data_IF_131349728743
#
_entry.id   IF_131349728743
#
_cell.length_a   1.000
_cell.length_b   1.000
_cell.length_c   1.000
_cell.angle_alpha   90.00
_cell.angle_beta   90.00
_cell.angle_gamma   90.00
#
_symmetry.space_group_name_H-M   'P 1'
#
loop_
_entity.id
_entity.type
_entity.pdbx_description
1 polymer ?
#
# COMPACT_ATOMS: atom_id res chain seq x y z
N UNK A 1 44.24 0.72 -63.92
CA UNK A 1 42.66 1.43 -63.43
C UNK A 1 42.56 0.86 -61.72
N UNK A 2 42.44 1.46 -61.19
CA UNK A 2 42.36 1.14 -59.57
C UNK A 2 40.68 1.41 -59.10
N UNK A 3 40.09 0.70 -58.99
CA UNK A 3 38.76 0.88 -58.29
C UNK A 3 38.94 0.39 -56.68
N UNK A 4 39.49 1.74 -55.88
CA UNK A 4 38.94 1.77 -54.62
C UNK A 4 37.50 1.36 -54.37
N UNK A 5 37.34 0.52 -53.36
CA UNK A 5 35.52 0.60 -52.80
C UNK A 5 36.26 1.05 -51.66
N UNK A 6 35.14 2.18 -51.41
CA UNK A 6 34.86 2.92 -50.09
C UNK A 6 34.37 1.71 -49.16
N UNK A 7 34.11 1.04 -48.10
CA UNK A 7 33.48 0.57 -46.94
C UNK A 7 33.19 1.49 -46.03
N UNK A 8 32.17 2.10 -46.08
CA UNK A 8 31.48 2.83 -44.98
C UNK A 8 30.41 1.97 -44.16
N UNK A 9 31.23 2.23 -42.83
CA UNK A 9 30.84 1.21 -41.39
C UNK A 9 30.19 2.19 -41.03
N UNK A 10 29.04 1.99 -41.11
CA UNK A 10 27.53 2.53 -40.08
C UNK A 10 27.54 1.83 -38.88
N UNK A 11 28.34 2.97 -37.76
CA UNK A 11 28.34 2.18 -36.35
C UNK A 11 26.66 3.04 -35.87
N UNK A 12 25.51 1.84 -35.89
CA UNK A 12 24.31 1.59 -35.16
C UNK A 12 24.65 1.73 -33.52
N UNK A 13 24.39 3.22 -32.93
CA UNK A 13 25.23 3.52 -31.05
C UNK A 13 23.42 2.96 -30.94
N UNK A 14 23.37 1.94 -30.78
CA UNK A 14 22.53 1.21 -29.90
C UNK A 14 22.49 2.21 -28.14
N UNK A 15 21.74 3.64 -28.08
CA UNK A 15 21.44 3.86 -26.54
C UNK A 15 20.63 2.97 -25.76
N UNK A 16 21.07 2.83 -24.51
CA UNK A 16 20.25 2.23 -23.29
C UNK A 16 18.98 2.89 -23.23
N UNK A 17 17.83 2.72 -23.73
CA UNK A 17 16.76 2.91 -22.82
C UNK A 17 17.04 3.41 -21.55
N UNK A 18 17.22 3.93 -20.42
CA UNK A 18 16.89 4.05 -19.13
C UNK A 18 15.37 4.17 -18.88
N UNK A 19 15.44 3.23 -18.87
CA UNK A 19 13.81 2.91 -17.78
C UNK A 19 14.10 4.02 -16.33
N UNK A 20 13.72 5.27 -16.46
CA UNK A 20 13.79 6.18 -15.18
C UNK A 20 11.94 4.98 -14.18
N UNK A 21 12.68 4.49 -13.53
CA UNK A 21 12.05 3.85 -12.17
C UNK A 21 11.13 5.40 -12.07
N UNK A 22 9.67 5.70 -12.44
CA UNK A 22 9.29 7.26 -11.52
C UNK A 22 8.44 6.02 -10.47
N UNK A 23 9.14 7.01 -9.39
CA UNK A 23 8.64 6.82 -8.03
C UNK A 23 7.09 7.10 -8.33
N UNK A 24 6.43 5.95 -7.57
CA UNK A 24 5.00 6.21 -7.77
C UNK A 24 4.81 7.39 -6.67
N UNK A 25 4.36 8.76 -7.41
CA UNK A 25 4.15 9.61 -6.80
C UNK A 25 2.81 9.31 -5.39
N UNK A 26 3.71 10.20 -4.42
CA UNK A 26 2.71 9.99 -2.68
C UNK A 26 1.15 10.18 -3.06
N UNK A 27 0.80 9.35 -2.56
CA UNK A 27 -0.80 9.59 -2.46
C UNK A 27 -1.86 10.96 -1.80
N UNK A 28 -2.90 11.18 -2.94
CA UNK A 28 -3.62 12.64 -2.03
C UNK A 28 -4.04 11.92 -1.04
N UNK A 29 -4.02 13.74 -0.04
CA UNK A 29 -4.86 13.41 1.30
C UNK A 29 -6.06 13.02 1.21
N UNK A 30 -6.80 12.48 1.99
CA UNK A 30 -8.35 12.82 2.49
C UNK A 30 -8.60 13.82 2.56
N UNK A 31 -9.83 14.00 1.57
CA UNK A 31 -10.43 15.22 1.73
C UNK A 31 -11.55 15.35 3.28
N UNK A 32 -11.88 16.66 3.57
CA UNK A 32 -12.71 17.16 4.86
C UNK A 32 -14.45 16.04 4.59
N UNK A 33 -14.59 15.30 3.94
CA UNK A 33 -15.65 14.86 3.63
C UNK A 33 -15.79 13.00 3.01
N UNK A 34 -14.28 12.53 2.93
CA UNK A 34 -13.90 11.65 2.13
C UNK A 34 -14.18 10.26 3.74
N UNK A 35 -15.38 8.92 3.14
CA UNK A 35 -15.85 8.44 4.05
C UNK A 35 -14.81 7.13 3.43
N UNK A 36 -14.13 6.30 4.44
CA UNK A 36 -13.85 5.26 4.74
C UNK A 36 -15.22 3.82 3.92
N UNK A 37 -14.96 3.31 2.66
CA UNK A 37 -15.63 2.79 2.04
C UNK A 37 -16.22 1.34 2.62
N UNK A 38 -15.29 0.99 3.54
CA UNK A 38 -15.96 -0.11 4.62
C UNK A 38 -16.66 -0.19 6.02
N UNK A 39 -16.46 0.95 6.54
CA UNK A 39 -16.65 1.20 7.82
C UNK A 39 -17.77 2.40 8.00
N UNK A 40 -17.31 4.16 6.67
CA UNK A 40 -18.06 4.84 6.83
C UNK A 40 -17.61 5.90 7.65
N UNK A 41 -16.45 5.85 8.51
CA UNK A 41 -15.82 6.61 8.98
C UNK A 41 -15.19 7.96 7.92
N UNK A 42 -15.26 8.93 9.29
CA UNK A 42 -14.19 10.17 8.38
C UNK A 42 -12.94 9.95 8.42
N UNK A 43 -12.72 9.64 6.83
CA UNK A 43 -10.74 9.10 7.51
C UNK A 43 -9.98 10.79 7.54
N UNK A 44 -10.21 11.87 7.12
CA UNK A 44 -9.31 12.91 7.73
C UNK A 44 -9.78 13.32 9.17
N UNK A 45 -10.05 12.29 9.66
CA UNK A 45 -10.13 12.33 11.42
C UNK A 45 -8.69 11.33 12.04
N UNK A 46 -7.66 10.66 11.03
CA UNK A 46 -7.36 9.96 11.73
C UNK A 46 -6.37 10.01 10.53
N UNK A 47 -5.28 10.76 10.61
CA UNK A 47 -4.56 11.18 9.40
C UNK A 47 -3.11 10.22 9.47
N UNK A 48 -2.97 9.49 11.05
CA UNK A 48 -1.83 8.78 11.80
C UNK A 48 -1.95 7.53 10.65
N UNK A 49 -3.37 7.06 10.44
CA UNK A 49 -3.83 5.90 10.03
C UNK A 49 -4.18 5.40 8.39
N UNK A 50 -3.94 6.49 7.73
CA UNK A 50 -4.80 6.32 6.43
C UNK A 50 -3.78 5.55 5.83
N UNK A 51 -4.94 4.59 4.60
CA UNK A 51 -4.32 4.01 3.38
C UNK A 51 -5.22 4.28 2.54
N UNK A 52 -4.43 4.01 1.22
CA UNK A 52 -5.08 4.52 0.13
C UNK A 52 -5.00 3.52 -0.91
N UNK A 53 -6.34 3.18 -1.83
CA UNK A 53 -5.90 2.68 -3.24
C UNK A 53 -6.06 3.53 -4.52
N UNK A 54 -5.34 3.95 -5.10
CA UNK A 54 -5.47 4.35 -6.29
C UNK A 54 -5.46 4.14 -7.92
N UNK A 55 -6.18 3.90 -8.27
CA UNK A 55 -6.87 3.13 -9.48
C UNK A 55 -6.28 3.45 -10.56
N UNK A 56 -6.16 3.28 -12.23
CA UNK A 56 -5.68 3.30 -13.31
C UNK A 56 -6.42 4.59 -13.79
N UNK A 57 -7.69 4.79 -13.56
CA UNK A 57 -8.28 5.78 -13.91
C UNK A 57 -8.48 7.20 -13.80
N UNK A 58 -7.57 6.93 -12.21
CA UNK A 58 -7.41 8.44 -11.29
C UNK A 58 -8.05 8.36 -9.97
N UNK A 59 -9.36 7.31 -10.10
CA UNK A 59 -9.72 7.05 -8.75
C UNK A 59 -9.51 6.62 -7.73
N UNK A 60 -9.64 7.26 -6.36
CA UNK A 60 -8.96 6.73 -5.12
C UNK A 60 -9.90 6.50 -3.59
N UNK A 61 -9.94 5.35 -3.42
CA UNK A 61 -10.04 5.20 -2.47
C UNK A 61 -9.76 5.20 -0.94
N UNK A 62 -9.87 5.88 -0.03
CA UNK A 62 -9.04 6.12 1.47
C UNK A 62 -9.75 5.13 2.58
N UNK A 63 -8.58 4.72 3.75
CA UNK A 63 -9.12 4.14 4.49
C UNK A 63 -8.76 5.15 6.22
N UNK A 64 -9.42 4.57 7.17
CA UNK A 64 -8.64 4.76 8.07
C UNK A 64 -8.24 4.02 8.87
N UNK A 65 -7.42 3.16 8.40
CA UNK A 65 -6.48 2.08 8.49
C UNK A 65 -6.57 1.01 7.71
N UNK A 66 -5.22 0.26 7.97
CA UNK A 66 -4.54 -0.83 6.79
C UNK A 66 -5.67 -1.90 7.15
N UNK A 67 -6.36 -2.41 7.95
CA UNK A 67 -7.49 -3.35 8.41
C UNK A 67 -8.42 -3.16 7.17
N UNK A 68 -9.04 -2.15 7.81
CA UNK A 68 -10.24 -1.88 6.35
C UNK A 68 -9.87 -1.44 4.86
N UNK A 69 -8.66 -1.19 4.65
CA UNK A 69 -8.26 -1.32 3.15
C UNK A 69 -7.47 -2.80 2.59
N UNK A 70 -7.56 -3.87 3.74
CA UNK A 70 -7.59 -5.41 3.56
C UNK A 70 -8.58 -5.74 2.91
N UNK A 71 -9.78 -5.39 3.73
CA UNK A 71 -11.14 -6.21 3.37
C UNK A 71 -11.25 -5.87 2.23
N UNK A 72 -11.28 -4.43 1.90
CA UNK A 72 -11.70 -3.99 0.82
C UNK A 72 -11.13 -4.67 -0.33
N UNK A 73 -9.43 -4.92 -0.24
CA UNK A 73 -8.42 -5.12 -0.81
C UNK A 73 -8.99 -7.01 -1.61
N UNK A 74 -9.10 -7.39 -0.48
CA UNK A 74 -10.10 -8.70 -0.61
C UNK A 74 -11.43 -8.98 -1.47
N UNK A 75 -11.92 -8.04 -1.15
CA UNK A 75 -13.35 -8.16 -1.62
C UNK A 75 -14.04 -6.81 -2.19
N UNK A 76 -13.08 -6.11 -3.15
CA UNK A 76 -13.51 -4.71 -3.51
C UNK A 76 -15.59 -4.60 -4.48
N UNK A 77 -15.58 -5.41 -4.93
CA UNK A 77 -16.86 -5.58 -5.38
C UNK A 77 -17.83 -5.31 -4.28
N UNK A 78 -17.95 -6.00 -2.68
CA UNK A 78 -19.03 -5.83 -1.77
C UNK A 78 -18.62 -4.34 -1.36
N UNK A 79 -17.87 -3.59 -1.47
CA UNK A 79 -17.73 -2.55 -0.78
C UNK A 79 -17.64 -0.75 -1.59
N UNK A 80 -17.32 -1.19 -3.00
CA UNK A 80 -17.19 -0.39 -4.14
C UNK A 80 -17.98 -0.87 -5.26
N UNK A 81 -19.36 -1.09 -6.09
CA UNK A 81 -19.21 -1.52 -7.21
C UNK A 81 -18.78 -0.85 -8.27
N UNK A 82 -18.09 -1.98 -9.45
CA UNK A 82 -17.59 -1.43 -10.70
C UNK A 82 -16.01 -1.37 -10.67
N UNK A 83 -15.76 -1.51 -9.07
CA UNK A 83 -13.71 -1.36 -8.90
C UNK A 83 -13.70 -2.92 -8.93
N UNK A 84 -12.23 -3.23 -9.22
CA UNK A 84 -11.95 -4.75 -9.04
C UNK A 84 -10.27 -4.41 -8.99
N UNK A 85 -10.00 -5.54 -8.78
CA UNK A 85 -8.20 -5.61 -8.31
C UNK A 85 -7.25 -5.49 -9.04
N UNK A 86 -7.72 -5.52 -10.24
CA UNK A 86 -6.72 -5.53 -11.47
C UNK A 86 -6.88 -4.23 -11.83
N UNK A 87 -7.47 -3.40 -11.71
CA UNK A 87 -7.39 -1.95 -11.86
C UNK A 87 -6.88 -1.11 -10.64
N UNK A 88 -6.63 -1.32 -9.42
CA UNK A 88 -5.75 -1.00 -8.66
C UNK A 88 -4.10 -0.90 -8.83
N UNK A 89 -4.04 0.57 -9.61
CA UNK A 89 -2.60 1.18 -9.96
C UNK A 89 -1.54 0.89 -8.44
N UNK A 90 -1.55 1.58 -7.37
CA UNK A 90 -0.92 1.91 -6.39
C UNK A 90 -1.81 1.40 -4.86
N UNK A 91 -0.88 1.29 -3.91
CA UNK A 91 -1.53 0.81 -2.39
C UNK A 91 -0.76 1.36 -1.53
N UNK A 92 -1.16 2.36 -0.59
CA UNK A 92 -0.56 3.10 0.08
C UNK A 92 -1.04 3.21 1.84
N UNK A 93 0.08 2.90 2.63
CA UNK A 93 -0.54 2.53 4.27
C UNK A 93 0.26 4.02 4.85
N UNK A 94 0.41 4.15 5.62
CA UNK A 94 1.20 4.93 6.88
C UNK A 94 2.06 4.37 7.68
N UNK A 95 3.10 4.82 8.04
CA UNK A 95 4.03 4.22 8.41
C UNK A 95 3.77 4.95 9.77
N UNK A 96 4.00 4.17 10.70
CA UNK A 96 3.46 4.14 12.28
C UNK A 96 4.67 5.17 12.74
N UNK A 97 5.87 4.97 12.23
CA UNK A 97 6.97 5.85 13.36
C UNK A 97 7.13 7.16 12.59
N UNK A 98 7.16 7.20 11.26
CA UNK A 98 7.79 8.03 10.38
C UNK A 98 6.43 9.02 10.09
N UNK A 99 4.85 8.77 10.28
CA UNK A 99 4.04 9.04 9.64
C UNK A 99 3.98 9.73 8.34
N UNK A 100 4.54 8.64 7.38
CA UNK A 100 4.62 9.03 5.93
C UNK A 100 4.14 7.60 5.27
N UNK A 101 3.43 8.38 4.17
CA UNK A 101 2.79 6.70 3.62
C UNK A 101 3.83 6.26 2.73
N UNK A 102 3.89 4.88 2.80
CA UNK A 102 4.68 3.99 2.26
C UNK A 102 3.83 3.08 1.10
N UNK A 103 4.45 2.05 0.48
CA UNK A 103 3.85 1.04 -0.56
C UNK A 103 3.90 -0.03 0.46
N UNK A 104 2.12 0.15 0.45
CA UNK A 104 1.69 -1.29 1.16
C UNK A 104 1.93 -3.02 0.70
N UNK A 105 2.50 -2.79 -0.74
CA UNK A 105 3.07 -4.47 -0.95
C UNK A 105 4.21 -4.17 -0.44
N UNK A 106 5.21 -3.14 -0.18
CA UNK A 106 6.20 -3.25 0.46
C UNK A 106 6.31 -2.83 2.32
N UNK A 107 5.04 -2.55 2.86
CA UNK A 107 5.49 -2.34 4.14
C UNK A 107 5.23 -4.18 5.03
N UNK A 108 5.06 -3.76 6.32
CA UNK A 108 5.49 -5.01 7.50
C UNK A 108 4.07 -4.37 8.33
N UNK A 109 3.38 -5.88 8.32
CA UNK A 109 2.47 -5.71 9.31
C UNK A 109 2.22 -6.23 10.50
N UNK A 110 1.93 -5.52 11.97
CA UNK A 110 2.10 -6.06 13.21
C UNK A 110 0.67 -6.22 13.79
N UNK A 111 0.30 -7.29 14.06
CA UNK A 111 -0.70 -7.31 14.59
C UNK A 111 -1.25 -7.71 16.02
N UNK A 112 -1.71 -8.24 16.63
CA UNK A 112 -2.31 -7.92 18.17
C UNK A 112 -1.46 -7.64 18.97
N UNK A 113 -0.99 -6.25 19.09
CA UNK A 113 -0.59 -5.51 19.60
C UNK A 113 -1.30 -4.79 20.44
N UNK A 114 -0.81 -3.72 21.65
CA UNK A 114 -1.41 -2.92 22.45
C UNK A 114 -1.92 -1.63 21.68
N UNK A 115 -1.76 -0.97 21.14
CA UNK A 115 -1.49 -0.28 19.92
C UNK A 115 -2.87 -0.52 18.96
N UNK A 116 -3.80 0.26 19.26
CA UNK A 116 -5.02 0.49 18.77
C UNK A 116 -5.40 1.62 17.78
N UNK A 117 -5.87 0.84 16.46
CA UNK A 117 -6.70 2.16 15.70
C UNK A 117 -7.70 2.81 16.02
N UNK A 118 -8.54 2.85 14.93
CA UNK A 118 -9.56 3.90 14.60
C UNK A 118 -11.00 2.89 14.93
N UNK A 119 -10.75 1.99 14.30
CA UNK A 119 -11.87 0.80 14.96
C UNK A 119 -11.13 -0.55 15.53
N UNK A 120 -10.19 0.07 16.66
CA UNK A 120 -9.71 -1.23 17.97
C UNK A 120 -8.29 -1.60 16.97
N UNK A 121 -8.58 -3.23 17.29
CA UNK A 121 -7.21 -4.11 16.80
C UNK A 121 -7.04 -3.57 15.38
N UNK A 122 -5.74 -4.09 14.70
CA UNK A 122 -5.78 -3.22 13.68
C UNK A 122 -4.23 -4.25 13.31
N UNK A 123 -4.30 -3.85 11.66
CA UNK A 123 -2.56 -4.27 11.06
C UNK A 123 -1.85 -3.23 11.23
N UNK A 124 -0.61 -3.16 11.96
CA UNK A 124 0.61 -2.07 11.93
C UNK A 124 0.93 -1.80 10.91
N UNK A 125 0.63 -0.55 10.08
CA UNK A 125 2.11 -0.78 8.99
C UNK A 125 3.58 0.17 9.58
N UNK A 126 4.77 -0.73 9.04
CA UNK A 126 5.92 -0.46 9.13
C UNK A 126 6.54 -0.59 7.97
N UNK A 127 7.77 0.52 8.08
CA UNK A 127 8.77 0.79 6.66
C UNK A 127 9.15 -0.61 6.55
N UNK A 128 10.03 -1.07 7.47
CA UNK A 128 10.89 -2.03 7.48
C UNK A 128 10.50 -2.97 8.50
N UNK A 129 11.11 -4.46 8.31
CA UNK A 129 10.87 -5.86 9.03
C UNK A 129 11.76 -5.53 10.38
N UNK A 130 12.88 -4.62 10.32
CA UNK A 130 13.62 -4.30 11.42
C UNK A 130 12.54 -3.62 12.63
N UNK A 131 12.20 -2.31 12.05
CA UNK A 131 10.79 -1.54 12.76
C UNK A 131 9.82 -2.35 13.21
N UNK A 132 9.20 -3.21 12.71
CA UNK A 132 8.11 -4.47 12.65
C UNK A 132 8.81 -5.38 13.95
N UNK A 133 10.19 -5.84 14.05
CA UNK A 133 10.01 -6.71 14.66
C UNK A 133 10.53 -6.37 16.36
N UNK A 134 10.98 -4.29 16.66
CA UNK A 134 11.26 -3.33 17.63
C UNK A 134 9.74 -3.06 17.72
N UNK A 135 8.98 -2.90 17.12
CA UNK A 135 7.59 -2.94 17.18
C UNK A 135 6.81 -3.89 18.08
N UNK A 136 6.48 -5.39 17.73
CA UNK A 136 6.26 -6.60 18.20
C UNK A 136 6.61 -6.59 19.49
N UNK A 137 8.30 -6.18 20.04
CA UNK A 137 8.89 -6.43 21.26
C UNK A 137 7.97 -5.45 22.28
N UNK A 138 8.31 -4.27 21.92
CA UNK A 138 7.86 -3.31 22.32
C UNK A 138 6.49 -2.75 22.56
N UNK A 139 5.53 -3.26 21.91
CA UNK A 139 4.04 -2.93 21.47
C UNK A 139 3.46 -4.62 21.61
N UNK A 140 3.96 -5.54 22.50
CA UNK A 140 3.36 -7.03 22.46
C UNK A 140 2.39 -7.81 21.69
N UNK A 141 3.48 -7.32 20.20
CA UNK A 141 2.82 -7.86 19.35
C UNK A 141 2.51 -8.98 18.97
N UNK A 142 2.09 -9.94 18.05
CA UNK A 142 1.51 -11.05 18.10
C UNK A 142 2.09 -11.93 16.60
N UNK A 143 2.63 -11.29 16.15
CA UNK A 143 2.73 -11.31 14.17
C UNK A 143 3.02 -10.41 13.42
N UNK A 144 4.04 -10.49 12.82
CA UNK A 144 4.55 -10.17 11.37
C UNK A 144 3.98 -10.52 10.28
N UNK A 145 3.53 -9.74 9.69
CA UNK A 145 2.94 -10.15 8.06
C UNK A 145 3.66 -9.30 6.97
N UNK A 146 3.96 -10.04 5.77
CA UNK A 146 3.85 -8.92 4.94
C UNK A 146 2.45 -8.73 4.15
N UNK A 147 2.63 -8.34 3.10
CA UNK A 147 1.29 -7.84 2.41
C UNK A 147 0.31 -8.88 1.66
N UNK A 148 1.38 -9.56 1.44
CA UNK A 148 0.56 -10.96 0.84
C UNK A 148 0.42 -12.38 1.89
N UNK A 149 0.70 -12.01 3.33
CA UNK A 149 0.63 -13.00 4.22
C UNK A 149 -0.89 -12.49 4.82
N UNK A 150 -1.32 -11.19 4.84
CA UNK A 150 -2.91 -11.09 4.94
C UNK A 150 -3.81 -11.47 3.80
N UNK A 151 -4.15 -13.11 4.14
CA UNK A 151 -5.07 -13.22 3.62
C UNK A 151 -6.73 -13.16 3.74
N UNK A 152 -7.57 -13.47 2.98
CA UNK A 152 -9.34 -13.09 3.38
C UNK A 152 -9.35 -14.06 4.28
N UNK A 153 -10.30 -12.57 5.10
CA UNK A 153 -10.97 -13.41 6.89
C UNK A 153 -9.75 -12.94 7.67
N UNK A 154 -8.93 -12.88 7.28
CA UNK A 154 -7.86 -12.31 8.63
C UNK A 154 -8.33 -10.85 9.18
N UNK A 155 -8.29 -9.78 8.21
CA UNK A 155 -8.91 -8.73 8.92
C UNK A 155 -10.28 -8.45 9.95
N UNK A 156 -11.18 -9.79 9.70
CA UNK A 156 -12.13 -9.99 10.67
C UNK A 156 -11.82 -10.67 11.42
N UNK A 157 -10.75 -11.94 11.53
CA UNK A 157 -9.88 -12.23 12.89
C UNK A 157 -9.53 -11.09 13.55
N UNK A 158 -9.02 -9.87 13.15
CA UNK A 158 -8.49 -9.00 13.81
C UNK A 158 -9.46 -8.35 14.35
N UNK A 159 -10.25 -7.85 13.88
CA UNK A 159 -11.64 -7.04 14.51
C UNK A 159 -12.24 -8.26 15.95
N UNK A 160 -12.13 -9.55 15.85
CA UNK A 160 -12.27 -10.51 17.05
C UNK A 160 -11.67 -10.67 17.94
N UNK A 161 -10.50 -9.96 17.81
CA UNK A 161 -9.48 -9.95 18.91
C UNK A 161 -8.31 -11.17 18.43
N UNK A 162 -8.01 -11.58 17.60
CA UNK A 162 -7.71 -13.07 17.05
C UNK A 162 -7.00 -12.80 16.25
N UNK A 163 -5.53 -13.44 16.80
CA UNK A 163 -3.91 -12.97 16.08
C UNK A 163 -3.69 -14.32 15.42
#
# INVERSE_FOLDING_TARGET
MNRRALLLFLLSSLLPAAALAQGAAKPPKPGPKDLCPVCGMLVSKYPNWVATIIYKDGHVHHFDGAKDMFKFWHEPAKYAAGHRREDMAAIWVTDFYNLQPIDARKAWYVTGSDVLGPMGHEFVPLATREDAADFLKDHKGKRILGFDQVVRGMAEQVDDGRF
#
